data_IF_164074586165
#
_entry.id   IF_164074586165
#
_cell.length_a   1.000
_cell.length_b   1.000
_cell.length_c   1.000
_cell.angle_alpha   90.00
_cell.angle_beta   90.00
_cell.angle_gamma   90.00
#
_symmetry.space_group_name_H-M   'P 1'
#
loop_
_entity.id
_entity.type
_entity.pdbx_description
1 polymer ?
#
# COMPACT_ATOMS: atom_id res chain seq x y z
N UNK A 1 -9.52 -15.18 4.01
CA UNK A 1 -9.59 -14.98 2.89
C UNK A 1 -8.37 -15.27 1.72
N UNK A 2 -7.09 -15.24 2.00
CA UNK A 2 -5.71 -16.13 2.15
C UNK A 2 -5.20 -14.81 0.53
N UNK A 3 -5.54 -13.74 0.73
CA UNK A 3 -4.95 -12.94 -0.28
C UNK A 3 -3.69 -12.23 -0.03
N UNK A 4 -3.22 -12.17 -1.23
CA UNK A 4 -2.18 -11.14 -0.75
C UNK A 4 -2.63 -9.43 -1.22
N UNK A 5 -1.70 -8.32 -0.88
CA UNK A 5 -2.32 -7.04 -0.41
C UNK A 5 -1.28 -5.95 -0.64
N UNK A 6 -1.35 -5.31 -1.05
CA UNK A 6 -0.63 -4.11 -1.75
C UNK A 6 -1.41 -3.00 -0.79
N UNK A 7 -0.66 -2.02 0.44
CA UNK A 7 -0.98 -1.27 0.81
C UNK A 7 -0.29 0.12 0.84
N UNK A 8 -1.35 1.29 0.12
CA UNK A 8 -1.01 2.76 -0.02
C UNK A 8 -1.48 3.74 1.14
N UNK A 9 -0.35 3.48 1.95
CA UNK A 9 -0.40 4.62 3.28
C UNK A 9 -0.71 6.20 2.18
N UNK A 10 -0.98 7.21 3.47
CA UNK A 10 -1.43 8.45 2.63
C UNK A 10 -0.44 9.33 3.29
N UNK A 11 0.28 9.83 1.75
CA UNK A 11 1.57 10.93 1.82
C UNK A 11 1.11 12.25 2.94
N UNK A 12 0.21 12.29 3.32
CA UNK A 12 0.26 13.60 3.90
C UNK A 12 1.06 12.98 5.33
N UNK A 13 0.60 11.63 6.18
CA UNK A 13 1.31 11.09 7.26
C UNK A 13 2.61 10.27 7.38
N UNK A 14 3.54 10.98 6.83
CA UNK A 14 4.47 11.16 6.24
C UNK A 14 5.45 9.49 7.39
N UNK A 15 5.66 9.95 8.82
CA UNK A 15 6.27 9.25 9.66
C UNK A 15 5.22 7.77 9.46
N UNK A 16 3.92 8.14 9.36
CA UNK A 16 3.38 6.70 10.01
C UNK A 16 4.03 5.96 8.63
N UNK A 17 3.64 6.13 7.30
CA UNK A 17 4.00 5.69 6.24
C UNK A 17 5.12 5.00 6.19
N UNK A 18 5.99 5.54 6.63
CA UNK A 18 7.93 5.41 6.81
C UNK A 18 7.63 3.96 7.31
N UNK A 19 7.27 4.20 8.86
CA UNK A 19 6.81 3.15 9.80
C UNK A 19 6.17 1.60 9.14
N UNK A 20 5.12 2.06 8.46
CA UNK A 20 3.93 0.84 7.89
C UNK A 20 5.21 0.54 6.85
N UNK A 21 5.97 0.97 6.01
CA UNK A 21 7.06 0.17 5.32
C UNK A 21 7.77 -0.54 5.56
N UNK A 22 8.56 0.16 6.62
CA UNK A 22 9.83 -0.91 7.53
C UNK A 22 9.59 -1.46 8.31
N UNK A 23 7.95 -1.39 9.22
CA UNK A 23 7.54 -2.82 9.94
C UNK A 23 7.42 -4.06 8.97
N UNK A 24 6.17 -3.58 8.36
CA UNK A 24 5.50 -5.12 7.76
C UNK A 24 6.32 -5.49 6.80
N UNK A 25 7.33 -4.96 5.76
CA UNK A 25 8.86 -5.85 5.65
C UNK A 25 8.92 -6.61 6.56
N UNK A 26 9.08 -6.09 7.84
CA UNK A 26 9.85 -7.30 8.61
C UNK A 26 9.16 -8.25 8.53
N UNK A 27 7.85 -8.65 9.10
CA UNK A 27 7.08 -9.16 9.66
C UNK A 27 6.21 -10.42 8.30
N UNK A 28 5.84 -9.69 7.80
CA UNK A 28 5.20 -10.31 6.76
C UNK A 28 5.90 -10.69 5.16
N UNK A 29 5.72 -11.34 4.33
CA UNK A 29 6.35 -11.69 3.40
C UNK A 29 5.98 -10.94 2.50
N UNK A 30 7.12 -10.20 1.82
CA UNK A 30 7.14 -9.38 0.71
C UNK A 30 6.65 -9.43 -0.73
N UNK A 31 6.70 -10.75 -0.83
CA UNK A 31 6.09 -11.47 -2.07
C UNK A 31 4.56 -11.35 -2.26
N UNK A 32 3.99 -11.01 -0.82
CA UNK A 32 2.80 -11.25 -0.68
C UNK A 32 2.18 -10.01 -0.41
N UNK A 33 2.70 -9.17 0.38
CA UNK A 33 2.74 -8.03 1.38
C UNK A 33 3.44 -7.05 1.13
N UNK A 34 3.06 -5.78 -0.01
CA UNK A 34 3.57 -4.80 -0.28
C UNK A 34 3.29 -3.57 0.63
N UNK A 35 4.01 -2.87 0.68
CA UNK A 35 3.70 -1.35 0.88
C UNK A 35 4.59 -0.24 -0.37
N UNK A 36 3.28 0.76 -0.91
CA UNK A 36 3.47 1.24 -1.60
C UNK A 36 3.26 2.77 -1.45
N UNK A 37 5.12 3.43 -1.05
CA UNK A 37 4.67 5.21 -0.96
C UNK A 37 4.08 6.35 -2.58
N UNK A 38 3.86 7.04 -2.00
CA UNK A 38 3.65 8.23 -3.46
C UNK A 38 2.49 9.31 -3.29
N UNK A 39 1.96 9.61 -3.68
CA UNK A 39 1.15 10.71 -3.83
C UNK A 39 -0.04 9.81 -4.92
N UNK A 40 -0.68 11.31 -5.64
CA UNK A 40 -1.61 11.24 -6.54
C UNK A 40 -1.29 10.50 -7.81
N UNK A 41 -0.48 10.92 -7.68
CA UNK A 41 0.54 10.14 -9.56
C UNK A 41 0.72 8.50 -9.39
N UNK A 42 1.38 8.28 -8.27
CA UNK A 42 1.86 6.94 -8.30
C UNK A 42 0.96 6.67 -7.73
N UNK A 43 -0.62 6.70 -7.14
CA UNK A 43 -1.81 5.78 -6.74
C UNK A 43 -2.27 5.44 -8.33
N UNK A 44 -2.60 6.56 -9.08
CA UNK A 44 -2.92 6.76 -10.71
C UNK A 44 -2.30 5.64 -11.23
N UNK A 45 -1.05 5.78 -11.73
CA UNK A 45 -0.70 4.23 -11.81
C UNK A 45 -0.62 3.45 -11.67
N UNK A 46 -0.52 3.34 -10.29
CA UNK A 46 -1.21 1.65 -9.08
C UNK A 46 -2.47 1.35 -9.74
N UNK A 47 -3.52 2.63 -9.65
CA UNK A 47 -4.97 1.46 -10.22
C UNK A 47 -5.02 1.35 -11.73
N UNK A 48 -4.23 1.53 -12.63
CA UNK A 48 -4.05 0.99 -14.17
C UNK A 48 -3.80 -0.42 -13.93
N UNK A 49 -3.46 -1.24 -12.58
CA UNK A 49 -3.35 -2.87 -12.82
C UNK A 49 -4.42 -3.10 -12.00
N UNK A 50 -4.63 -4.45 -12.63
CA UNK A 50 -5.60 -5.42 -12.61
C UNK A 50 -5.54 -5.51 -10.82
N UNK A 51 -6.64 -5.14 -10.06
CA UNK A 51 -6.76 -5.63 -9.10
C UNK A 51 -8.31 -6.63 -8.68
N UNK A 52 -8.35 -7.91 -8.06
CA UNK A 52 -9.61 -8.36 -7.80
C UNK A 52 -10.13 -7.63 -6.35
N UNK A 53 -9.50 -6.79 -5.97
CA UNK A 53 -10.82 -5.99 -4.97
C UNK A 53 -9.31 -4.60 -4.59
N UNK A 54 -10.32 -3.37 -4.64
CA UNK A 54 -9.94 -1.97 -4.08
C UNK A 54 -10.69 -1.77 -2.97
N UNK A 55 -9.92 -1.70 -1.76
CA UNK A 55 -10.85 -0.69 -0.22
C UNK A 55 -10.18 0.53 -0.67
N UNK A 56 -10.99 1.34 0.03
CA UNK A 56 -10.54 3.07 -0.53
C UNK A 56 -11.11 3.16 0.50
N UNK A 57 -10.69 4.51 1.74
CA UNK A 57 -11.08 5.39 2.41
C UNK A 57 -10.84 6.79 2.52
N UNK A 58 -11.45 7.68 2.06
CA UNK A 58 -10.93 8.97 2.12
C UNK A 58 -12.11 9.81 3.37
N UNK A 59 -11.70 10.60 3.18
CA UNK A 59 -12.83 12.21 3.40
C UNK A 59 -14.30 11.62 2.86
#
# INVERSE_FOLDING_TARGET
SGNCALLKPSEVSESTEKVLAEVLSRYLAQSCFAVVLGGPEETRQLLEHKFDYILFTSE
#
